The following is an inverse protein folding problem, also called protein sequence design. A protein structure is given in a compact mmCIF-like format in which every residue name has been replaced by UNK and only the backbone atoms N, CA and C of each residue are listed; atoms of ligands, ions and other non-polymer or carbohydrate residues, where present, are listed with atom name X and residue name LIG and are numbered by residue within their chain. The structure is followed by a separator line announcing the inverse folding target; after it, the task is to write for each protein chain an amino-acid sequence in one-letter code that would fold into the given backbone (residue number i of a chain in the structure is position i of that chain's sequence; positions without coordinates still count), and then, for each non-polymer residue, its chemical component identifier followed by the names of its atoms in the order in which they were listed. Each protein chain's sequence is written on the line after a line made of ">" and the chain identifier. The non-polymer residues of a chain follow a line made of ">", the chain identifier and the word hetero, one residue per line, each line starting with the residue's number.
data_IF_251745711994
#
_entry.id   IF_251745711994
#
_cell.length_a   1.000
_cell.length_b   1.000
_cell.length_c   1.000
_cell.angle_alpha   90.00
_cell.angle_beta   90.00
_cell.angle_gamma   90.00
#
_symmetry.space_group_name_H-M   'P 1'
#
loop_
_entity.id
_entity.type
_entity.pdbx_description
1 polymer ?
#
# COMPACT_ATOMS: atom_id res chain seq x y z
N UNK A 1 -38.29 -38.61 28.47
CA UNK A 1 -38.01 -38.37 26.91
C UNK A 1 -38.48 -37.27 26.51
N UNK A 2 -37.80 -36.48 25.68
CA UNK A 2 -38.37 -35.44 24.82
C UNK A 2 -38.43 -35.50 23.33
N UNK A 3 -39.41 -35.69 22.85
CA UNK A 3 -39.77 -35.99 21.49
C UNK A 3 -39.84 -34.88 20.61
N UNK A 4 -39.34 -34.98 19.81
CA UNK A 4 -39.55 -33.17 18.96
C UNK A 4 -39.72 -33.86 17.38
N UNK A 5 -40.45 -33.50 16.25
CA UNK A 5 -40.64 -33.71 15.34
C UNK A 5 -41.01 -32.28 14.52
N UNK A 6 -39.82 -32.51 13.08
CA UNK A 6 -40.47 -31.23 12.61
C UNK A 6 -40.75 -31.89 10.78
N UNK A 7 -41.85 -31.00 10.17
CA UNK A 7 -42.57 -31.37 9.35
C UNK A 7 -43.41 -30.20 8.52
N UNK A 8 -43.96 -30.73 7.50
CA UNK A 8 -44.52 -29.31 6.64
C UNK A 8 -46.12 -28.92 7.25
N UNK A 9 -45.92 -28.64 8.51
CA UNK A 9 -47.18 -28.38 9.33
C UNK A 9 -47.22 -26.43 9.21
N UNK A 10 -48.72 -26.33 8.86
CA UNK A 10 -48.82 -24.98 8.80
C UNK A 10 -48.52 -24.68 10.39
N UNK A 11 -49.17 -25.07 11.37
CA UNK A 11 -48.41 -24.40 12.80
C UNK A 11 -47.86 -25.39 13.55
N UNK A 12 -46.87 -24.72 14.25
CA UNK A 12 -46.49 -25.26 15.51
C UNK A 12 -47.15 -25.95 16.52
N UNK A 13 -47.79 -27.31 16.74
CA UNK A 13 -48.31 -28.21 16.93
C UNK A 13 -48.29 -29.18 18.23
N UNK A 14 -48.50 -29.29 19.65
CA UNK A 14 -48.50 -30.39 20.62
C UNK A 14 -48.73 -31.47 20.49
N UNK A 15 -48.87 -32.50 20.30
CA UNK A 15 -49.80 -33.65 20.08
C UNK A 15 -49.16 -34.81 21.58
N UNK A 16 -50.46 -35.62 22.31
CA UNK A 16 -49.65 -36.27 22.93
C UNK A 16 -49.21 -37.97 22.40
N UNK A 17 -48.23 -38.70 22.82
CA UNK A 17 -48.30 -39.84 21.96
C UNK A 17 -47.80 -40.89 23.26
N UNK A 18 -48.83 -41.70 23.21
CA UNK A 18 -48.72 -43.08 23.71
C UNK A 18 -47.51 -43.51 23.58
N UNK A 19 -46.45 -44.20 24.70
CA UNK A 19 -45.54 -44.71 24.34
C UNK A 19 -45.37 -46.00 25.16
N UNK A 20 -45.09 -47.56 24.30
CA UNK A 20 -45.10 -48.89 24.99
C UNK A 20 -43.32 -48.59 25.16
N UNK A 21 -42.66 -49.36 25.83
CA UNK A 21 -41.70 -49.99 26.13
C UNK A 21 -41.52 -51.12 25.49
N UNK A 22 -40.33 -51.75 24.64
CA UNK A 22 -40.23 -52.62 23.71
C UNK A 22 -40.72 -54.38 24.26
N UNK A 23 -40.49 -54.05 25.69
CA UNK A 23 -41.04 -55.36 26.55
C UNK A 23 -42.23 -55.62 26.68
N UNK A 24 -43.33 -54.30 26.88
CA UNK A 24 -44.21 -54.26 27.42
C UNK A 24 -44.96 -54.48 26.25
N UNK A 25 -44.84 -54.11 24.61
CA UNK A 25 -45.72 -53.80 23.67
C UNK A 25 -45.79 -55.15 23.02
N UNK A 26 -44.27 -56.11 23.25
CA UNK A 26 -44.13 -57.57 23.05
C UNK A 26 -45.25 -58.51 23.27
N UNK A 27 -45.35 -58.23 24.74
CA UNK A 27 -46.64 -59.03 25.11
C UNK A 27 -47.95 -58.79 25.32
N UNK A 28 -48.50 -57.35 24.98
CA UNK A 28 -49.63 -57.07 24.83
C UNK A 28 -49.64 -55.62 23.95
N UNK A 29 -50.54 -55.87 23.03
CA UNK A 29 -50.18 -54.92 21.83
C UNK A 29 -51.21 -53.53 22.77
N UNK A 30 -52.08 -53.41 23.34
CA UNK A 30 -52.58 -52.37 24.04
C UNK A 30 -51.90 -51.92 25.50
N UNK A 31 -50.73 -51.90 25.91
CA UNK A 31 -49.90 -51.58 26.88
C UNK A 31 -48.99 -50.38 26.69
N UNK A 32 -50.10 -49.45 26.12
CA UNK A 32 -49.46 -48.27 25.88
C UNK A 32 -49.67 -47.23 26.89
N UNK A 33 -48.70 -46.43 27.28
CA UNK A 33 -48.41 -45.28 28.64
C UNK A 33 -50.04 -44.28 28.35
N UNK A 34 -50.95 -44.04 29.61
CA UNK A 34 -51.73 -43.13 29.29
C UNK A 34 -51.14 -41.68 29.71
N UNK A 35 -50.38 -41.44 30.39
CA UNK A 35 -49.93 -40.05 30.03
C UNK A 35 -48.97 -40.04 29.61
N UNK A 36 -49.08 -38.98 27.64
CA UNK A 36 -48.51 -39.17 26.79
C UNK A 36 -47.76 -38.14 27.02
N UNK A 37 -46.54 -38.75 26.24
CA UNK A 37 -45.63 -37.94 25.92
C UNK A 37 -46.02 -37.02 25.01
N UNK A 38 -45.42 -35.85 25.48
CA UNK A 38 -45.85 -34.44 24.01
C UNK A 38 -44.93 -34.66 23.46
N UNK A 39 -44.93 -34.72 22.14
CA UNK A 39 -44.12 -34.45 20.94
C UNK A 39 -44.52 -32.86 20.46
N UNK A 40 -43.82 -31.79 20.37
CA UNK A 40 -43.53 -30.77 19.51
C UNK A 40 -43.66 -30.96 18.32
N UNK A 41 -44.33 -30.62 17.41
CA UNK A 41 -44.40 -30.68 16.24
C UNK A 41 -43.88 -28.94 15.85
N UNK A 42 -42.39 -29.34 15.17
CA UNK A 42 -42.00 -27.95 14.77
C UNK A 42 -42.61 -27.67 12.70
N UNK A 43 -42.37 -26.62 12.41
CA UNK A 43 -42.23 -26.06 11.15
C UNK A 43 -40.66 -26.65 10.56
N UNK A 44 -40.23 -26.86 9.86
CA UNK A 44 -38.52 -27.21 8.64
C UNK A 44 -38.70 -25.56 8.77
N UNK A 45 -37.58 -25.47 9.58
CA UNK A 45 -36.55 -24.03 9.03
C UNK A 45 -36.50 -23.90 7.72
N UNK A 46 -36.29 -22.80 7.51
CA UNK A 46 -35.95 -22.41 5.46
C UNK A 46 -34.72 -21.21 6.02
N UNK A 47 -33.46 -21.63 5.40
CA UNK A 47 -32.48 -21.19 4.73
C UNK A 47 -32.45 -20.48 3.51
N UNK A 48 -32.41 -18.97 3.36
CA UNK A 48 -32.69 -18.07 2.21
C UNK A 48 -31.54 -17.91 1.70
N UNK A 49 -30.42 -17.12 2.71
CA UNK A 49 -29.16 -16.72 2.36
C UNK A 49 -28.08 -16.31 3.55
N UNK A 50 -27.16 -16.29 2.67
CA UNK A 50 -25.94 -16.80 3.64
C UNK A 50 -24.81 -15.58 3.35
N UNK A 51 -24.62 -14.74 4.48
CA UNK A 51 -23.30 -14.01 4.38
C UNK A 51 -22.18 -14.01 5.59
N UNK A 52 -21.10 -14.25 4.60
CA UNK A 52 -20.98 -14.45 3.64
C UNK A 52 -21.30 -16.16 2.66
N UNK A 53 -21.48 -15.80 1.32
CA UNK A 53 -21.89 -17.16 0.82
C UNK A 53 -20.88 -18.25 0.34
N UNK A 54 -20.00 -18.11 1.27
CA UNK A 54 -18.48 -19.04 0.81
C UNK A 54 -17.18 -18.66 1.85
N UNK A 55 -16.52 -19.70 1.95
CA UNK A 55 -15.24 -19.56 2.94
C UNK A 55 -13.86 -20.51 2.14
N UNK A 56 -12.99 -20.39 3.01
CA UNK A 56 -11.85 -21.07 2.54
C UNK A 56 -11.36 -22.66 2.96
N UNK A 57 -10.66 -23.70 1.99
CA UNK A 57 -10.61 -25.09 2.69
C UNK A 57 -10.44 -25.42 3.82
N UNK A 58 -9.58 -23.82 4.59
CA UNK A 58 -9.39 -24.53 6.24
C UNK A 58 -10.61 -24.70 6.95
N UNK A 59 -11.70 -23.79 6.49
CA UNK A 59 -12.98 -23.74 7.28
C UNK A 59 -12.72 -22.49 8.05
N UNK A 60 -13.60 -22.60 8.87
CA UNK A 60 -13.70 -21.32 10.39
C UNK A 60 -14.26 -20.09 9.71
N UNK A 61 -15.12 -20.06 8.66
CA UNK A 61 -15.71 -18.96 8.48
C UNK A 61 -17.07 -18.59 9.00
N UNK A 62 -17.27 -17.87 9.53
CA UNK A 62 -18.77 -17.60 10.25
C UNK A 62 -20.25 -17.11 9.46
N UNK A 63 -20.65 -17.79 8.57
CA UNK A 63 -21.93 -17.72 8.21
C UNK A 63 -23.33 -17.33 9.29
N UNK A 64 -23.58 -16.17 8.27
CA UNK A 64 -24.27 -15.39 8.87
C UNK A 64 -25.80 -15.94 8.02
N UNK A 65 -26.37 -16.59 8.73
CA UNK A 65 -27.71 -17.23 7.83
C UNK A 65 -28.80 -16.69 8.26
N UNK A 66 -29.76 -16.01 7.04
CA UNK A 66 -30.87 -15.42 6.91
C UNK A 66 -31.89 -16.38 6.47
N UNK A 67 -33.32 -16.63 7.48
CA UNK A 67 -33.83 -17.61 7.30
C UNK A 67 -35.39 -17.30 7.68
N UNK A 68 -35.95 -18.24 7.81
CA UNK A 68 -37.42 -18.31 8.49
C UNK A 68 -37.38 -19.30 8.93
N UNK A 69 -38.39 -19.27 10.38
CA UNK A 69 -39.06 -20.40 11.18
C UNK A 69 -37.57 -20.74 12.03
N UNK A 70 -36.51 -20.51 11.68
CA UNK A 70 -35.41 -20.46 13.22
C UNK A 70 -35.56 -20.51 14.82
N UNK A 71 -36.14 -21.21 15.43
CA UNK A 71 -36.26 -21.03 16.59
C UNK A 71 -35.39 -21.75 17.58
N UNK A 72 -34.63 -21.59 18.75
CA UNK A 72 -33.91 -22.06 19.40
C UNK A 72 -34.89 -23.44 20.24
N UNK A 73 -34.92 -24.43 20.04
CA UNK A 73 -35.60 -25.67 20.54
C UNK A 73 -34.97 -26.21 21.88
N UNK A 74 -33.73 -25.59 22.29
CA UNK A 74 -33.03 -26.57 23.52
C UNK A 74 -32.26 -27.50 22.99
N UNK A 75 -32.54 -27.93 21.35
CA UNK A 75 -32.39 -29.11 21.10
C UNK A 75 -31.02 -29.31 20.06
N UNK A 76 -30.26 -28.25 20.74
CA UNK A 76 -28.70 -27.46 20.04
C UNK A 76 -29.15 -27.32 18.20
N UNK A 77 -29.41 -25.75 17.71
CA UNK A 77 -29.52 -25.82 16.22
C UNK A 77 -28.54 -25.80 15.91
N UNK A 78 -28.33 -27.01 14.22
CA UNK A 78 -27.29 -27.15 13.50
C UNK A 78 -27.54 -26.99 12.22
N UNK A 79 -26.27 -26.48 11.58
CA UNK A 79 -26.28 -26.09 10.46
C UNK A 79 -25.32 -27.68 9.10
N UNK A 80 -25.99 -27.97 8.17
CA UNK A 80 -25.52 -28.51 7.17
C UNK A 80 -24.31 -28.20 6.47
N UNK A 81 -23.30 -28.03 5.93
CA UNK A 81 -22.50 -27.69 5.09
C UNK A 81 -22.06 -28.98 4.31
N UNK A 82 -22.93 -29.60 3.19
CA UNK A 82 -23.60 -30.97 2.56
C UNK A 82 -23.69 -31.58 3.26
N UNK A 83 -22.70 -32.79 3.63
CA UNK A 83 -23.09 -33.96 4.61
C UNK A 83 -22.14 -33.73 5.74
N UNK A 84 -21.94 -32.35 6.36
CA UNK A 84 -21.18 -32.10 7.28
C UNK A 84 -22.00 -31.45 8.32
N UNK A 85 -21.99 -31.55 9.30
CA UNK A 85 -23.18 -31.11 10.36
C UNK A 85 -22.35 -30.58 11.77
N UNK A 86 -22.67 -29.14 11.62
CA UNK A 86 -21.85 -28.09 12.72
C UNK A 86 -22.97 -28.04 13.31
N UNK A 87 -22.83 -27.98 14.94
CA UNK A 87 -23.35 -26.95 16.19
C UNK A 87 -23.41 -25.67 15.46
N UNK A 88 -24.25 -24.97 16.15
CA UNK A 88 -24.62 -23.14 15.62
C UNK A 88 -23.75 -22.58 16.51
N UNK A 89 -22.98 -21.54 16.09
CA UNK A 89 -22.67 -20.18 17.21
C UNK A 89 -23.42 -19.74 17.85
N UNK A 90 -24.63 -19.72 17.45
CA UNK A 90 -25.53 -18.75 18.45
C UNK A 90 -26.58 -18.28 17.60
N UNK A 91 -27.70 -17.91 18.26
CA UNK A 91 -28.91 -17.87 17.42
C UNK A 91 -29.19 -16.29 18.34
N UNK A 92 -28.59 -15.25 16.36
CA UNK A 92 -28.59 -14.02 16.99
C UNK A 92 -30.43 -13.18 16.82
N UNK A 93 -31.19 -13.62 16.50
CA UNK A 93 -32.82 -13.52 16.86
C UNK A 93 -34.00 -14.58 15.67
N UNK A 94 -34.54 -14.29 16.23
CA UNK A 94 -35.95 -15.42 15.55
C UNK A 94 -35.78 -15.85 13.89
N UNK A 95 -34.55 -15.38 12.92
CA UNK A 95 -34.40 -15.42 11.72
C UNK A 95 -33.12 -15.10 11.46
N UNK A 96 -32.26 -15.62 12.14
CA UNK A 96 -31.12 -14.89 12.28
C UNK A 96 -29.98 -16.18 12.63
N UNK A 97 -29.02 -16.76 12.20
CA UNK A 97 -28.59 -18.14 12.92
C UNK A 97 -27.01 -17.68 12.16
N UNK A 98 -25.73 -17.85 13.19
CA UNK A 98 -24.33 -18.17 13.01
C UNK A 98 -24.08 -19.80 12.86
N UNK A 99 -23.43 -19.72 11.95
CA UNK A 99 -22.41 -21.32 11.83
C UNK A 99 -21.17 -20.90 11.60
N UNK A 100 -19.95 -21.68 11.87
CA UNK A 100 -18.90 -21.77 11.38
C UNK A 100 -18.66 -22.83 10.13
N UNK A 101 -18.09 -22.61 9.03
CA UNK A 101 -18.32 -23.70 8.39
C UNK A 101 -17.05 -24.59 8.46
N UNK A 102 -16.86 -25.72 8.31
CA UNK A 102 -16.15 -27.00 8.52
C UNK A 102 -14.82 -27.03 7.50
N UNK A 103 -13.89 -27.19 8.35
CA UNK A 103 -12.75 -27.51 7.13
C UNK A 103 -13.27 -29.00 5.63
N UNK A 104 -13.00 -28.08 4.50
CA UNK A 104 -13.13 -29.12 3.14
C UNK A 104 -12.64 -28.79 2.30
N UNK A 105 -12.81 -29.89 1.42
CA UNK A 105 -11.49 -29.73 0.10
C UNK A 105 -12.38 -28.47 -1.02
N UNK A 106 -11.43 -27.46 -1.81
CA UNK A 106 -12.15 -26.71 -2.84
C UNK A 106 -13.04 -27.25 -3.18
N UNK A 107 -14.57 -26.42 -3.64
CA UNK A 107 -15.62 -26.68 -4.68
C UNK A 107 -15.05 -26.89 -5.83
N UNK A 108 -14.89 -28.20 -7.04
CA UNK A 108 -14.95 -28.44 -7.81
C UNK A 108 -15.93 -28.87 -8.65
N UNK A 109 -16.31 -28.60 -9.61
CA UNK A 109 -16.83 -29.37 -10.75
C UNK A 109 -18.44 -29.21 -10.85
N UNK A 110 -18.86 -28.26 -10.24
CA UNK A 110 -20.71 -27.80 -10.39
C UNK A 110 -20.75 -28.69 -8.95
N UNK A 111 -20.14 -28.79 -8.02
CA UNK A 111 -20.42 -29.81 -6.56
C UNK A 111 -20.62 -28.38 -5.42
N UNK A 112 -21.19 -27.61 -5.02
CA UNK A 112 -21.42 -26.97 -3.91
C UNK A 112 -22.53 -27.36 -2.72
N UNK A 113 -21.52 -27.71 -1.70
CA UNK A 113 -22.39 -28.43 -0.69
C UNK A 113 -23.74 -27.09 -0.45
N UNK A 114 -24.32 -28.14 -0.08
CA UNK A 114 -25.92 -27.65 0.67
C UNK A 114 -25.60 -26.86 2.09
N UNK A 115 -25.56 -25.69 1.97
CA UNK A 115 -26.26 -25.38 3.13
C UNK A 115 -27.50 -25.19 3.66
N UNK A 116 -27.97 -25.89 4.97
CA UNK A 116 -28.87 -26.10 5.62
C UNK A 116 -29.04 -25.96 7.20
N UNK A 117 -30.49 -25.66 7.22
CA UNK A 117 -30.82 -25.36 9.37
C UNK A 117 -31.44 -26.67 9.39
N UNK A 118 -31.65 -27.08 10.50
CA UNK A 118 -32.07 -28.05 11.46
C UNK A 118 -32.08 -27.31 12.63
N UNK A 119 -33.43 -27.15 13.35
CA UNK A 119 -33.96 -26.73 14.90
C UNK A 119 -33.62 -27.95 15.58
N UNK A 120 -34.16 -29.26 15.16
CA UNK A 120 -33.90 -30.51 15.89
C UNK A 120 -32.85 -31.06 15.69
N UNK A 121 -32.00 -30.59 15.01
CA UNK A 121 -30.30 -31.23 14.93
C UNK A 121 -30.21 -32.78 13.81
N UNK A 122 -31.58 -32.65 13.36
CA UNK A 122 -31.81 -34.06 12.70
C UNK A 122 -32.41 -33.59 10.90
N UNK A 123 -33.92 -32.70 11.03
CA UNK A 123 -34.24 -32.50 9.86
C UNK A 123 -33.67 -31.06 9.47
N UNK A 124 -33.31 -31.34 8.33
CA UNK A 124 -32.61 -30.01 7.38
C UNK A 124 -33.86 -29.11 6.96
N UNK A 125 -33.27 -28.13 6.53
CA UNK A 125 -34.21 -26.91 5.47
C UNK A 125 -34.46 -27.56 4.08
N UNK A 126 -35.31 -27.63 3.56
CA UNK A 126 -35.75 -28.85 2.19
C UNK A 126 -34.85 -27.96 0.83
N UNK A 127 -34.79 -28.82 0.20
CA UNK A 127 -33.94 -28.67 -0.61
C UNK A 127 -34.16 -28.08 -2.10
N UNK A 128 -35.50 -27.60 -1.76
CA UNK A 128 -35.98 -26.33 -3.11
C UNK A 128 -36.86 -25.62 -1.99
N UNK A 129 -36.24 -24.08 -2.02
CA UNK A 129 -37.64 -23.45 -1.95
C UNK A 129 -38.52 -23.14 -2.80
N UNK A 130 -39.60 -22.67 -2.37
CA UNK A 130 -40.57 -22.58 -4.08
C UNK A 130 -40.23 -21.62 -4.72
N UNK A 131 -39.12 -20.44 -4.57
CA UNK A 131 -38.87 -19.34 -5.03
C UNK A 131 -37.59 -19.27 -5.42
N UNK A 132 -36.53 -20.01 -4.92
CA UNK A 132 -35.24 -19.80 -4.87
C UNK A 132 -34.62 -20.92 -4.57
N UNK A 133 -33.67 -21.42 -5.25
CA UNK A 133 -32.53 -22.81 -5.34
C UNK A 133 -32.26 -23.49 -4.22
N UNK A 134 -31.55 -24.31 -4.33
CA UNK A 134 -30.88 -24.67 -3.08
C UNK A 134 -30.16 -23.65 -2.43
N UNK A 135 -30.00 -23.24 -0.85
CA UNK A 135 -28.71 -22.59 -0.48
C UNK A 135 -27.65 -23.27 -0.44
N UNK A 136 -26.60 -22.56 -1.32
CA UNK A 136 -25.27 -23.44 -1.03
C UNK A 136 -23.75 -22.83 -0.35
N UNK A 137 -22.86 -23.23 -0.02
CA UNK A 137 -22.01 -22.72 0.28
C UNK A 137 -20.24 -23.21 -0.40
N UNK A 138 -19.95 -22.34 -1.29
CA UNK A 138 -18.93 -22.63 -1.71
C UNK A 138 -17.25 -22.80 -1.21
N UNK A 139 -16.43 -23.78 -1.05
CA UNK A 139 -15.54 -23.66 -0.77
C UNK A 139 -14.03 -23.36 -1.81
N UNK A 140 -13.81 -21.80 -1.54
CA UNK A 140 -12.03 -21.91 -2.11
C UNK A 140 -11.26 -22.17 -1.57
N UNK A 141 -9.83 -22.12 -2.78
CA UNK A 141 -8.76 -22.85 -2.25
C UNK A 141 -8.37 -21.86 -1.15
N UNK A 142 -7.17 -22.33 -0.36
CA UNK A 142 -6.54 -21.38 0.87
C UNK A 142 -5.77 -20.32 0.11
N UNK A 143 -6.12 -19.29 0.64
CA UNK A 143 -5.15 -18.01 0.09
C UNK A 143 -3.48 -18.05 0.31
N UNK A 144 -2.66 -17.96 -0.46
CA UNK A 144 -1.35 -18.40 -0.55
C UNK A 144 -0.52 -16.54 -0.94
N UNK A 145 0.37 -16.33 0.00
CA UNK A 145 1.24 -15.29 -0.48
C UNK A 145 2.78 -15.35 -0.79
N UNK A 146 2.88 -15.04 -1.63
CA UNK A 146 4.90 -15.14 -1.78
C UNK A 146 5.65 -13.96 -1.59
N UNK A 147 4.67 -12.73 -1.91
CA UNK A 147 5.94 -11.76 -1.93
C UNK A 147 5.28 -9.90 -1.63
N UNK A 148 6.41 -9.37 -1.12
CA UNK A 148 5.23 -7.93 -1.27
C UNK A 148 6.37 -7.29 -2.13
N UNK A 149 5.81 -5.51 -2.84
CA UNK A 149 6.23 -4.72 -3.57
C UNK A 149 5.91 -3.40 -3.53
N UNK A 150 6.73 -2.41 -2.76
CA UNK A 150 8.44 -2.62 -2.07
C UNK A 150 7.61 -4.13 -0.83
N UNK A 151 8.79 -4.31 -0.31
CA UNK A 151 8.82 -5.07 1.29
C UNK A 151 9.07 -4.61 2.03
N UNK A 152 9.23 -3.02 2.22
CA UNK A 152 9.85 -2.30 3.05
C UNK A 152 8.99 -0.72 2.82
N UNK A 153 8.93 -0.30 4.09
CA UNK A 153 8.50 1.23 3.68
C UNK A 153 8.63 2.14 5.24
N UNK A 154 8.93 3.65 5.22
CA UNK A 154 8.81 3.86 6.35
C UNK A 154 7.93 4.18 7.45
N UNK A 155 7.51 4.14 8.63
CA UNK A 155 6.97 4.32 9.72
C UNK A 155 5.98 5.07 9.91
N UNK A 156 5.77 6.02 9.47
CA UNK A 156 4.67 6.87 9.17
C UNK A 156 3.40 6.01 8.43
N UNK A 157 3.70 4.97 7.70
CA UNK A 157 3.12 4.36 6.75
C UNK A 157 2.39 5.22 6.06
N UNK A 158 1.54 4.64 4.83
CA UNK A 158 1.07 5.05 3.66
C UNK A 158 1.76 4.56 2.14
N UNK A 159 2.71 3.96 2.47
CA UNK A 159 3.60 2.91 1.31
C UNK A 159 2.28 2.13 0.82
N UNK A 160 2.23 2.25 -0.53
CA UNK A 160 1.53 1.38 -1.62
C UNK A 160 2.42 0.02 -1.83
N UNK A 161 1.75 -0.68 -1.01
CA UNK A 161 2.65 -2.57 -1.42
C UNK A 161 1.44 -3.45 -2.04
N UNK A 162 2.02 -3.74 -3.39
CA UNK A 162 1.56 -5.13 -3.87
C UNK A 162 1.38 -6.09 -3.33
N UNK A 163 0.86 -6.90 -2.91
CA UNK A 163 0.69 -8.03 -2.15
C UNK A 163 0.52 -9.33 -3.27
N UNK A 164 1.92 -9.76 -3.49
CA UNK A 164 1.58 -10.89 -4.77
C UNK A 164 1.28 -12.64 -3.96
N UNK A 165 0.65 -13.27 -4.78
CA UNK A 165 -0.25 -14.77 -4.23
C UNK A 165 -0.66 -15.20 -5.28
N UNK A 166 -1.79 -16.05 -4.70
CA UNK A 166 -2.68 -17.09 -5.49
C UNK A 166 -4.01 -17.04 -4.65
N UNK A 167 -5.31 -17.48 -5.26
CA UNK A 167 -6.57 -17.59 -4.84
C UNK A 167 -6.76 -16.54 -3.72
N UNK A 168 -6.58 -15.16 -4.43
CA UNK A 168 -7.46 -13.85 -3.76
C UNK A 168 -8.75 -13.19 -4.11
N UNK A 169 -9.02 -14.10 -5.15
CA UNK A 169 -10.84 -13.83 -5.67
C UNK A 169 -11.03 -15.47 -5.41
N UNK A 170 -12.17 -15.61 -4.71
CA UNK A 170 -12.83 -16.84 -5.20
C UNK A 170 -13.11 -16.97 -6.36
N UNK A 171 -13.33 -18.31 -7.13
CA UNK A 171 -13.80 -18.46 -8.55
C UNK A 171 -15.09 -18.73 -8.95
N UNK A 172 -15.96 -18.07 -7.89
CA UNK A 172 -17.52 -18.22 -8.52
C UNK A 172 -18.44 -17.43 -7.63
N UNK A 173 -18.36 -16.32 -7.23
CA UNK A 173 -19.28 -14.86 -7.03
C UNK A 173 -18.39 -13.66 -7.72
N UNK A 174 -18.91 -13.24 -9.29
CA UNK A 174 -18.66 -12.30 -9.53
C UNK A 174 -19.16 -11.09 -9.08
N UNK A 175 -20.70 -11.27 -7.85
CA UNK A 175 -21.45 -10.20 -8.10
C UNK A 175 -20.93 -10.02 -6.52
N UNK A 176 -20.22 -10.42 -5.86
CA UNK A 176 -20.05 -9.88 -4.43
C UNK A 176 -18.42 -9.86 -4.43
N UNK A 177 -18.17 -8.33 -4.29
CA UNK A 177 -16.69 -7.78 -4.43
C UNK A 177 -16.10 -8.64 -3.16
N UNK A 178 -15.16 -9.54 -2.63
CA UNK A 178 -14.51 -9.90 -1.88
C UNK A 178 -14.17 -8.61 -1.30
N UNK A 179 -14.16 -8.13 0.35
CA UNK A 179 -13.27 -7.35 0.65
C UNK A 179 -12.15 -8.14 1.15
N UNK A 180 -10.64 -7.74 0.33
CA UNK A 180 -9.46 -8.28 1.11
C UNK A 180 -8.76 -7.29 1.55
N UNK A 181 -8.61 -8.01 2.58
CA UNK A 181 -7.58 -6.99 4.21
C UNK A 181 -6.29 -7.45 4.08
N UNK A 182 -5.69 -6.44 4.02
CA UNK A 182 -4.55 -7.10 4.40
C UNK A 182 -3.91 -6.98 6.43
N UNK A 183 -2.81 -7.61 6.91
CA UNK A 183 -2.81 -7.09 8.16
C UNK A 183 -1.08 -7.05 8.10
N UNK A 184 -0.79 -5.62 8.69
CA UNK A 184 0.52 -5.76 8.80
C UNK A 184 0.33 -5.91 10.69
N UNK A 185 1.36 -6.69 10.89
CA UNK A 185 1.49 -7.40 12.50
C UNK A 185 0.13 -7.51 13.68
N UNK A 186 -0.49 -6.25 13.75
CA UNK A 186 -2.04 -6.58 14.20
C UNK A 186 -2.71 -5.68 14.07
N UNK A 187 -2.47 -4.48 12.78
CA UNK A 187 -2.83 -3.65 12.17
C UNK A 187 -3.75 -3.74 10.80
N UNK A 188 -5.14 -4.35 10.61
CA UNK A 188 -5.84 -4.54 9.57
C UNK A 188 -6.08 -3.25 8.43
N UNK A 189 -5.91 -3.30 7.30
CA UNK A 189 -6.01 -2.63 6.22
C UNK A 189 -6.51 -2.96 5.00
N UNK A 190 -7.52 -2.13 5.21
CA UNK A 190 -8.68 -2.55 3.80
C UNK A 190 -7.77 -2.73 2.39
N UNK A 191 -7.85 -3.46 1.12
CA UNK A 191 -6.84 -3.50 0.07
C UNK A 191 -7.83 -2.33 -0.27
N UNK A 192 -6.90 -1.33 -1.15
CA UNK A 192 -7.97 -0.19 -1.80
C UNK A 192 -8.86 -0.56 -2.77
N UNK A 193 -9.98 -0.17 -2.71
CA UNK A 193 -11.89 -0.17 -3.60
C UNK A 193 -12.10 1.08 -4.33
N UNK A 194 -11.45 2.16 -3.86
CA UNK A 194 -11.77 3.53 -4.37
C UNK A 194 -11.38 4.23 -5.76
N UNK A 195 -10.55 3.65 -6.24
CA UNK A 195 -10.01 4.51 -7.38
C UNK A 195 -9.13 2.72 -8.24
N UNK A 196 -9.20 2.28 -8.30
CA UNK A 196 -9.36 0.87 -9.73
C UNK A 196 -8.08 0.15 -9.56
N UNK A 197 -7.64 -0.36 -9.40
CA UNK A 197 -6.92 -1.46 -9.43
C UNK A 197 -7.74 -2.94 -8.40
N UNK A 198 -8.23 -3.75 -9.30
CA UNK A 198 -8.97 -4.81 -8.82
C UNK A 198 -8.21 -5.88 -8.44
N UNK A 199 -8.28 -6.53 -7.47
CA UNK A 199 -8.10 -6.89 -6.55
C UNK A 199 -8.15 -9.00 -7.66
N UNK A 200 -7.18 -9.37 -8.02
CA UNK A 200 -6.61 -10.04 -9.12
C UNK A 200 -6.42 -11.35 -8.15
N UNK A 201 -6.54 -12.21 -8.78
CA UNK A 201 -6.61 -13.64 -8.62
C UNK A 201 -5.22 -14.02 -7.85
N UNK A 202 -4.21 -12.75 -7.89
CA UNK A 202 -2.85 -13.39 -7.58
C UNK A 202 -2.23 -12.15 -7.50
N UNK A 203 -2.76 -10.81 -6.85
CA UNK A 203 -2.32 -9.69 -6.37
C UNK A 203 -3.70 -8.48 -5.72
N UNK A 204 -3.02 -7.66 -4.86
CA UNK A 204 -3.83 -6.91 -4.26
C UNK A 204 -2.98 -5.64 -3.64
N UNK A 205 -3.68 -4.63 -3.74
CA UNK A 205 -2.85 -3.54 -3.28
C UNK A 205 -3.23 -2.94 -1.86
N UNK A 206 -2.38 -2.75 -0.59
CA UNK A 206 -2.91 -2.55 0.44
C UNK A 206 -1.95 -1.28 0.99
N UNK A 207 -2.81 -0.22 1.62
CA UNK A 207 -2.09 1.31 2.00
C UNK A 207 -1.19 0.29 3.61
N UNK A 208 0.06 0.15 4.10
CA UNK A 208 1.12 0.09 5.06
C UNK A 208 0.17 1.15 6.18
N UNK A 209 -0.37 0.71 6.66
CA UNK A 209 -0.67 1.43 8.59
C UNK A 209 0.45 2.60 9.02
N UNK A 210 0.76 3.32 9.83
CA UNK A 210 1.38 3.96 11.02
C UNK A 210 1.85 2.59 11.97
N UNK A 211 3.09 2.50 12.06
CA UNK A 211 3.48 1.50 12.37
C UNK A 211 5.43 1.95 13.39
N UNK A 212 4.74 1.01 14.65
CA UNK A 212 6.52 1.46 15.21
C UNK A 212 7.68 0.68 14.05
N UNK A 213 9.05 1.30 13.76
CA UNK A 213 10.26 0.67 13.22
C UNK A 213 10.53 -0.94 13.65
N UNK A 214 10.56 -1.56 12.95
CA UNK A 214 10.79 -3.03 12.59
C UNK A 214 10.10 -3.91 11.63
N UNK A 215 10.26 -5.23 11.50
CA UNK A 215 9.74 -6.45 10.79
C UNK A 215 8.29 -7.05 11.38
N UNK A 216 7.62 -7.25 10.52
CA UNK A 216 6.45 -7.49 11.00
C UNK A 216 5.62 -8.43 9.84
N UNK A 217 4.90 -9.41 10.22
CA UNK A 217 4.06 -10.05 9.63
C UNK A 217 3.05 -9.33 8.24
N UNK A 218 2.83 -9.67 7.62
CA UNK A 218 2.03 -9.20 6.69
C UNK A 218 1.01 -10.36 6.19
N UNK A 219 -0.13 -10.43 6.15
CA UNK A 219 -0.99 -11.79 5.56
C UNK A 219 -2.46 -11.07 5.53
N UNK A 220 -2.95 -11.96 4.99
CA UNK A 220 -4.25 -11.60 4.21
C UNK A 220 -5.28 -12.21 4.38
N UNK A 221 -6.58 -11.24 4.37
CA UNK A 221 -7.79 -12.34 4.55
C UNK A 221 -8.70 -11.98 3.36
N UNK A 222 -9.43 -12.66 2.61
CA UNK A 222 -10.85 -12.38 1.74
C UNK A 222 -11.92 -12.30 2.88
N UNK A 223 -12.40 -11.41 2.98
CA UNK A 223 -13.68 -11.47 4.18
C UNK A 223 -13.22 -11.24 5.59
N UNK A 224 -13.89 -11.04 6.68
CA UNK A 224 -14.08 -11.09 7.79
C UNK A 224 -13.24 -11.92 8.71
N UNK A 225 -12.18 -11.51 8.92
CA UNK A 225 -11.51 -13.06 10.50
C UNK A 225 -10.71 -13.84 10.10
N UNK A 226 -10.67 -14.29 9.10
CA UNK A 226 -9.74 -15.37 8.57
C UNK A 226 -8.40 -14.77 8.07
N UNK A 227 -7.38 -14.94 8.28
CA UNK A 227 -6.22 -14.21 7.99
C UNK A 227 -5.25 -15.69 7.53
N UNK A 228 -4.77 -15.36 6.22
CA UNK A 228 -3.44 -16.78 6.57
C UNK A 228 -2.36 -17.47 7.38
N UNK A 229 -2.29 -18.12 8.01
CA UNK A 229 -1.29 -18.64 9.19
C UNK A 229 0.27 -18.09 8.66
N UNK A 230 0.58 -18.37 7.82
CA UNK A 230 1.91 -17.60 7.23
C UNK A 230 2.29 -16.42 6.70
N UNK A 231 2.66 -15.42 7.13
CA UNK A 231 2.82 -14.08 6.47
C UNK A 231 3.72 -13.94 5.92
N UNK A 232 4.06 -13.14 5.12
CA UNK A 232 5.60 -12.70 4.33
C UNK A 232 6.06 -11.09 4.80
N UNK A 233 7.13 -10.50 5.33
CA UNK A 233 7.97 -10.13 6.11
C UNK A 233 7.66 -8.70 5.70
N UNK A 234 7.38 -7.71 6.14
CA UNK A 234 7.59 -6.18 5.56
C UNK A 234 8.22 -5.56 6.57
N UNK A 235 9.11 -4.50 6.47
CA UNK A 235 10.25 -3.55 7.47
C UNK A 235 9.53 -2.45 7.38
N UNK A 236 8.79 -2.19 8.49
CA UNK A 236 9.09 -0.57 8.93
C UNK A 236 10.28 0.09 9.23
N UNK A 237 10.83 1.04 8.24
CA UNK A 237 11.76 1.76 8.36
C UNK A 237 11.76 3.01 9.36
N UNK A 238 12.56 3.79 10.01
CA UNK A 238 12.47 5.20 10.51
C UNK A 238 12.22 6.33 9.17
N UNK A 239 11.18 7.17 9.57
CA UNK A 239 10.77 7.93 8.48
C UNK A 239 11.94 8.42 8.34
N UNK A 240 12.64 9.27 7.20
CA UNK A 240 13.46 10.07 6.67
C UNK A 240 12.86 11.72 6.98
N UNK A 241 13.94 12.39 7.44
CA UNK A 241 13.54 13.92 7.75
C UNK A 241 14.87 14.46 7.12
N UNK A 242 14.50 15.38 5.61
CA UNK A 242 15.27 16.12 5.10
C UNK A 242 15.43 17.87 6.17
N UNK A 243 16.14 17.92 6.62
CA UNK A 243 16.51 19.03 7.32
C UNK A 243 16.91 20.48 7.19
N UNK A 244 18.15 20.71 5.91
CA UNK A 244 18.54 21.47 5.62
C UNK A 244 19.38 20.89 3.86
N UNK A 245 19.04 22.14 2.77
CA UNK A 245 19.21 22.03 1.63
C UNK A 245 20.20 23.40 1.16
N UNK A 246 21.21 22.79 0.88
CA UNK A 246 22.62 23.50 0.03
C UNK A 246 23.00 23.48 -0.92
N UNK A 247 23.32 23.91 -2.34
CA UNK A 247 22.88 25.35 -2.13
C UNK A 247 21.14 25.79 -2.36
N UNK A 248 20.79 26.65 -1.26
CA UNK A 248 18.89 26.33 -1.46
C UNK A 248 18.36 27.53 -2.57
N UNK A 249 19.37 27.59 -3.73
CA UNK A 249 19.32 28.45 -5.07
C UNK A 249 20.10 27.94 -6.05
N UNK A 250 19.59 28.07 -7.17
CA UNK A 250 20.40 26.89 -8.59
C UNK A 250 19.41 27.48 -10.07
N UNK A 251 19.92 27.39 -10.74
CA UNK A 251 19.81 27.56 -12.33
C UNK A 251 18.44 26.87 -12.46
N UNK A 252 17.80 27.74 -13.48
CA UNK A 252 16.44 27.47 -13.84
C UNK A 252 16.64 26.02 -14.98
N UNK A 253 17.84 26.21 -15.63
CA UNK A 253 18.19 24.89 -16.84
C UNK A 253 18.24 24.09 -16.41
N UNK A 254 18.67 23.88 -14.39
CA UNK A 254 19.22 22.42 -14.03
C UNK A 254 20.46 22.30 -13.99
N UNK A 255 20.96 21.19 -13.67
CA UNK A 255 22.59 20.83 -13.21
C UNK A 255 23.22 21.25 -11.88
N UNK A 256 22.49 21.86 -11.42
CA UNK A 256 22.73 22.58 -9.71
C UNK A 256 22.65 21.53 -8.70
N UNK A 257 24.05 20.53 -8.02
CA UNK A 257 24.49 19.78 -7.77
C UNK A 257 23.81 19.88 -5.73
N UNK A 258 22.81 19.99 -5.66
CA UNK A 258 22.07 20.24 -4.14
C UNK A 258 22.22 19.01 -3.23
N UNK A 259 22.97 19.66 -2.09
CA UNK A 259 23.12 18.74 -0.77
C UNK A 259 21.62 19.10 0.00
N UNK A 260 21.18 17.07 0.51
CA UNK A 260 20.44 17.56 1.61
C UNK A 260 20.94 16.73 2.59
N UNK A 261 20.96 17.61 4.11
CA UNK A 261 21.33 17.00 4.73
C UNK A 261 19.65 16.91 6.25
N UNK A 262 20.05 15.79 6.62
CA UNK A 262 18.81 15.10 7.08
C UNK A 262 19.27 13.47 8.56
N UNK A 263 17.97 13.01 8.58
CA UNK A 263 18.53 11.80 8.70
C UNK A 263 17.56 10.34 8.14
N UNK A 264 17.82 9.39 8.52
CA UNK A 264 17.55 7.95 7.79
C UNK A 264 17.21 8.12 6.32
N UNK A 265 18.17 8.58 5.85
CA UNK A 265 18.55 8.53 4.28
C UNK A 265 19.34 7.05 3.51
N UNK A 266 18.04 5.99 4.18
CA UNK A 266 18.83 4.73 4.17
C UNK A 266 18.17 4.22 2.48
N UNK A 267 19.73 3.56 1.44
CA UNK A 267 19.67 3.00 0.39
C UNK A 267 18.73 1.74 0.50
N UNK A 268 18.00 1.41 0.04
CA UNK A 268 17.68 -0.32 -0.04
C UNK A 268 18.12 -0.68 -0.85
N UNK A 269 18.66 -1.75 -0.62
CA UNK A 269 19.46 -2.67 -1.83
C UNK A 269 18.19 -3.47 -2.28
N UNK A 270 17.77 -2.89 -3.59
CA UNK A 270 16.76 -4.08 -4.12
C UNK A 270 17.26 -5.27 -4.42
N UNK A 271 17.33 -6.73 -3.77
CA UNK A 271 17.46 -7.74 -3.90
C UNK A 271 16.03 -7.77 -4.52
N UNK A 272 15.86 -7.93 -5.46
CA UNK A 272 14.21 -8.80 -5.65
C UNK A 272 14.39 -10.54 -5.85
N UNK A 273 13.40 -10.87 -5.23
CA UNK A 273 13.02 -12.21 -4.02
C UNK A 273 12.12 -12.29 -3.24
N UNK A 274 11.54 -13.40 -3.98
CA UNK A 274 10.44 -13.87 -3.03
C UNK A 274 10.82 -14.25 -1.69
N UNK A 275 10.55 -13.83 -0.67
CA UNK A 275 10.94 -13.98 0.53
C UNK A 275 10.48 -15.03 1.58
N UNK A 276 11.64 -16.00 0.91
CA UNK A 276 11.85 -17.25 1.98
C UNK A 276 13.37 -17.61 1.85
N UNK A 277 14.39 -17.34 2.51
CA UNK A 277 15.57 -17.49 2.24
C UNK A 277 16.43 -18.40 0.91
N UNK A 278 17.01 -17.74 0.09
CA UNK A 278 17.75 -18.35 -1.04
C UNK A 278 17.31 -19.81 -1.35
N UNK A 279 15.89 -20.87 -1.37
CA UNK A 279 15.84 -21.80 -1.86
C UNK A 279 14.29 -21.19 -3.23
N UNK A 280 14.29 -21.39 -4.10
CA UNK A 280 13.38 -21.19 -5.17
C UNK A 280 12.83 -22.51 -5.07
N UNK A 281 11.40 -22.64 -4.59
CA UNK A 281 10.84 -23.73 -4.53
C UNK A 281 10.49 -24.53 -5.75
N UNK A 282 10.75 -25.46 -5.89
CA UNK A 282 10.72 -26.46 -7.64
C UNK A 282 9.29 -26.61 -8.32
N UNK A 283 9.06 -25.51 -9.33
CA UNK A 283 7.60 -25.27 -10.00
C UNK A 283 7.34 -24.08 -10.03
N UNK A 284 7.70 -23.47 -9.19
CA UNK A 284 7.74 -21.80 -9.54
C UNK A 284 8.45 -21.38 -11.16
N UNK A 285 7.43 -21.81 -12.01
CA UNK A 285 7.69 -21.26 -13.45
C UNK A 285 8.57 -19.87 -13.31
N UNK A 286 9.34 -19.55 -13.87
CA UNK A 286 10.37 -18.50 -13.99
C UNK A 286 9.95 -17.43 -15.24
N UNK A 287 8.37 -17.13 -14.80
CA UNK A 287 8.02 -16.36 -14.98
C UNK A 287 8.84 -14.66 -14.78
N UNK A 288 10.14 -14.45 -15.71
CA UNK A 288 10.55 -13.18 -16.02
C UNK A 288 10.10 -12.05 -16.18
N UNK A 289 9.15 -11.24 -15.60
CA UNK A 289 8.22 -10.50 -15.99
C UNK A 289 9.72 -9.68 -16.12
N UNK A 290 9.91 -9.21 -17.68
CA UNK A 290 10.16 -8.49 -19.15
C UNK A 290 8.66 -7.49 -19.08
N UNK A 291 8.42 -6.39 -17.95
CA UNK A 291 7.69 -5.68 -18.02
C UNK A 291 8.72 -4.78 -19.30
N UNK A 292 7.69 -4.52 -20.48
CA UNK A 292 8.13 -3.57 -21.30
C UNK A 292 8.13 -1.73 -20.93
N UNK A 293 9.10 -1.71 -19.94
CA UNK A 293 9.26 -0.13 -19.88
C UNK A 293 10.94 0.13 -20.25
N UNK A 294 11.13 1.11 -20.91
CA UNK A 294 12.35 1.59 -21.26
C UNK A 294 13.40 1.44 -20.38
N UNK A 295 14.29 1.35 -21.25
CA UNK A 295 16.01 1.01 -20.10
C UNK A 295 16.43 2.11 -19.15
N UNK A 296 15.27 2.92 -18.27
CA UNK A 296 15.66 3.64 -16.99
C UNK A 296 15.92 3.00 -16.39
N UNK A 297 15.50 2.03 -15.58
CA UNK A 297 14.98 0.92 -14.64
C UNK A 297 15.42 -0.29 -14.74
N UNK A 298 17.06 -0.22 -14.48
CA UNK A 298 18.54 -1.27 -14.77
C UNK A 298 19.06 -0.27 -13.51
N UNK A 299 18.91 -1.56 -12.32
CA UNK A 299 19.47 -1.59 -11.02
C UNK A 299 20.17 0.45 -10.61
N UNK A 300 19.08 1.04 -9.94
CA UNK A 300 19.10 2.36 -9.18
C UNK A 300 18.38 1.60 -7.45
N UNK A 301 19.22 2.11 -6.49
CA UNK A 301 18.81 2.36 -5.40
C UNK A 301 17.68 3.54 -5.37
N UNK A 302 16.61 3.43 -5.64
CA UNK A 302 15.82 4.48 -5.93
C UNK A 302 15.45 5.76 -5.00
N UNK A 303 16.72 6.02 -4.11
CA UNK A 303 16.55 7.46 -3.80
C UNK A 303 16.32 8.19 -4.61
N UNK A 304 15.69 9.56 -4.00
CA UNK A 304 15.14 10.53 -5.33
C UNK A 304 15.08 12.01 -4.44
N UNK A 305 14.85 13.04 -5.02
CA UNK A 305 14.40 14.29 -4.69
C UNK A 305 13.28 14.70 -5.32
N UNK A 306 12.42 15.11 -4.83
CA UNK A 306 11.25 15.77 -5.24
C UNK A 306 10.87 18.03 -5.45
N UNK A 307 11.17 18.21 -5.87
CA UNK A 307 10.41 19.56 -6.22
C UNK A 307 9.56 20.25 -6.29
N UNK A 308 8.78 20.99 -5.65
CA UNK A 308 7.49 21.56 -6.11
C UNK A 308 6.28 20.61 -5.51
N UNK A 309 6.03 19.36 -5.06
CA UNK A 309 5.48 18.85 -4.41
C UNK A 309 5.06 17.51 -5.37
N UNK A 310 3.28 16.88 -5.47
CA UNK A 310 3.53 15.96 -5.90
C UNK A 310 3.13 16.20 -7.46
N UNK A 311 3.83 15.36 -8.41
CA UNK A 311 3.41 15.72 -9.93
C UNK A 311 4.02 16.02 -10.53
N UNK A 312 5.19 17.21 -9.45
CA UNK A 312 6.09 17.89 -10.17
C UNK A 312 7.54 17.06 -10.80
N UNK A 313 8.56 18.05 -9.85
CA UNK A 313 10.09 17.70 -10.70
C UNK A 313 10.92 17.12 -9.76
N UNK A 314 10.84 15.45 -10.36
CA UNK A 314 11.49 13.93 -9.58
C UNK A 314 12.73 13.96 -10.17
N UNK A 315 13.34 14.13 -9.75
CA UNK A 315 15.31 13.14 -9.99
C UNK A 315 15.92 12.28 -8.66
N UNK A 316 16.31 11.42 -9.73
CA UNK A 316 17.27 10.35 -9.00
C UNK A 316 18.36 10.81 -7.68
N UNK A 317 18.69 10.34 -7.08
CA UNK A 317 19.43 10.99 -5.89
C UNK A 317 20.58 10.06 -5.28
N UNK A 318 21.66 10.31 -4.98
CA UNK A 318 22.70 9.59 -4.45
C UNK A 318 23.00 9.23 -3.10
N UNK A 319 23.00 8.24 -1.99
CA UNK A 319 23.62 8.66 -0.86
C UNK A 319 24.84 8.83 -0.78
N UNK A 320 25.09 10.29 0.24
CA UNK A 320 26.59 10.18 0.53
C UNK A 320 26.83 8.97 2.52
N UNK A 321 25.29 9.16 2.39
CA UNK A 321 25.05 8.55 4.17
C UNK A 321 23.90 8.70 4.57
N UNK A 322 23.48 7.84 5.45
CA UNK A 322 22.28 8.08 6.01
C UNK A 322 21.96 9.49 6.39
N UNK A 323 22.52 10.70 6.21
CA UNK A 323 22.78 11.61 6.93
C UNK A 323 23.00 12.48 5.90
N UNK A 324 23.37 12.21 4.39
CA UNK A 324 23.44 13.42 3.04
C UNK A 324 22.83 12.23 2.04
N UNK A 325 22.40 12.91 1.15
CA UNK A 325 21.50 12.68 0.22
C UNK A 325 22.05 14.21 -1.08
N UNK A 326 22.67 13.33 -2.45
CA UNK A 326 23.10 14.35 -3.32
C UNK A 326 21.59 13.91 -4.53
N UNK A 327 21.26 15.28 -5.11
CA UNK A 327 20.29 15.39 -6.22
C UNK A 327 21.12 16.15 -7.55
N UNK A 328 21.25 16.15 -8.56
CA UNK A 328 20.98 17.15 -9.68
C UNK A 328 19.87 17.53 -10.02
N UNK A 329 19.65 18.98 -10.17
CA UNK A 329 18.09 19.83 -10.67
C UNK A 329 18.04 19.39 -11.99
N UNK A 330 16.54 19.40 -12.12
CA UNK A 330 16.39 19.10 -13.41
C UNK A 330 16.16 20.42 -13.92
N UNK A 331 16.00 20.69 -14.94
CA UNK A 331 14.81 21.88 -16.13
C UNK A 331 14.15 22.12 -15.42
N UNK A 332 13.63 23.36 -15.02
CA UNK A 332 12.46 23.92 -14.16
C UNK A 332 11.56 24.35 -15.47
N UNK A 333 10.25 24.31 -15.46
CA UNK A 333 9.48 25.96 -16.05
C UNK A 333 9.93 27.38 -15.69
N UNK A 334 9.77 28.23 -16.74
CA UNK A 334 9.17 29.62 -16.59
C UNK A 334 8.66 29.83 -15.39
N UNK A 335 7.36 29.15 -15.25
CA UNK A 335 6.28 29.20 -14.04
C UNK A 335 6.92 29.47 -12.71
N UNK A 336 8.32 28.50 -12.73
CA UNK A 336 8.92 27.95 -11.49
C UNK A 336 9.93 28.80 -11.20
N UNK A 337 10.05 29.33 -12.09
CA UNK A 337 11.54 30.77 -11.98
C UNK A 337 11.26 31.40 -10.92
N UNK A 338 12.14 32.24 -10.10
CA UNK A 338 11.99 32.94 -8.44
C UNK A 338 10.91 32.35 -7.73
N UNK A 339 10.67 30.84 -7.85
CA UNK A 339 9.60 30.55 -6.67
C UNK A 339 10.23 29.62 -6.07
N UNK A 340 9.62 29.64 -4.36
CA UNK A 340 10.15 28.96 -3.34
C UNK A 340 9.48 27.56 -3.85
N UNK A 341 10.06 26.14 -4.01
CA UNK A 341 9.98 24.84 -4.91
C UNK A 341 10.06 24.19 -3.17
N UNK A 342 9.15 23.73 -2.33
CA UNK A 342 9.60 22.71 -1.42
C UNK A 342 10.48 21.35 -1.67
N UNK A 343 11.31 20.74 -0.97
CA UNK A 343 11.73 19.70 -1.77
C UNK A 343 11.75 18.24 -0.90
N UNK A 344 11.23 17.58 -1.05
CA UNK A 344 10.72 16.27 -0.77
C UNK A 344 12.07 15.25 -1.40
N UNK A 345 12.31 14.69 0.18
CA UNK A 345 13.08 13.43 -0.38
C UNK A 345 12.21 12.25 -0.17
N UNK A 346 12.48 11.08 -1.07
CA UNK A 346 12.21 9.62 -0.95
C UNK A 346 13.25 8.54 -1.00
N UNK A 347 12.97 7.48 -0.29
CA UNK A 347 13.60 6.13 0.45
C UNK A 347 13.46 5.03 -0.69
N UNK A 348 12.35 5.11 -1.43
CA UNK A 348 11.37 4.05 -1.57
C UNK A 348 10.80 3.90 -3.60
N UNK A 349 11.92 4.22 -4.04
CA UNK A 349 11.65 4.51 -5.31
C UNK A 349 10.93 5.34 -5.77
N UNK A 350 10.48 6.32 -4.92
CA UNK A 350 9.56 7.77 -5.36
C UNK A 350 7.94 7.34 -4.85
N UNK A 351 7.64 6.27 -4.14
CA UNK A 351 5.80 5.75 -3.61
C UNK A 351 6.22 6.16 -2.48
N UNK A 352 6.54 6.44 -1.42
CA UNK A 352 6.73 7.70 -0.52
C UNK A 352 7.48 8.72 -0.51
N UNK A 353 7.33 10.28 -0.42
CA UNK A 353 8.08 11.88 -0.12
C UNK A 353 8.11 11.93 1.43
N UNK A 354 8.71 12.39 2.01
CA UNK A 354 8.55 13.02 2.65
C UNK A 354 7.38 14.75 2.55
N UNK A 355 7.15 15.18 3.75
CA UNK A 355 6.53 16.83 3.87
C UNK A 355 7.49 17.69 4.68
N UNK A 356 8.81 17.71 3.96
CA UNK A 356 9.62 17.96 3.67
C UNK A 356 9.18 20.04 4.18
N UNK A 357 10.53 20.58 5.20
CA UNK A 357 10.08 22.14 5.17
C UNK A 357 11.24 22.41 4.86
N UNK A 358 12.10 21.98 3.52
CA UNK A 358 13.08 23.02 3.03
C UNK A 358 12.33 23.31 1.86
N UNK A 359 13.11 24.13 1.49
CA UNK A 359 13.25 24.47 -0.19
C UNK A 359 14.01 25.21 -1.04
N UNK A 360 13.64 24.69 -2.59
CA UNK A 360 14.57 25.48 -3.32
C UNK A 360 14.16 26.27 -4.23
N UNK A 361 14.95 27.48 -4.44
CA UNK A 361 14.67 28.88 -5.76
C UNK A 361 15.31 28.57 -6.68
N UNK A 362 14.82 28.44 -8.20
CA UNK A 362 15.33 28.03 -9.67
C UNK A 362 15.25 29.40 -9.67
N UNK A 363 16.59 29.77 -10.54
CA UNK A 363 16.40 31.36 -10.75
C UNK A 363 16.99 31.44 -11.91
N UNK A 364 16.45 32.68 -12.79
CA UNK A 364 16.88 32.94 -14.07
C UNK A 364 18.48 32.81 -14.21
N UNK A 365 18.94 32.86 -15.60
CA UNK A 365 20.29 32.58 -15.91
C UNK A 365 20.76 34.38 -16.19
N UNK A 366 21.97 34.36 -15.25
CA UNK A 366 22.65 35.80 -14.92
C UNK A 366 23.49 36.03 -16.39
N UNK A 367 23.55 37.25 -16.98
CA UNK A 367 24.77 36.98 -18.02
C UNK A 367 25.49 37.91 -17.57
N UNK A 368 26.93 38.25 -18.30
CA UNK A 368 27.79 39.16 -18.12
C UNK A 368 27.44 39.57 -19.97
N UNK A 369 27.48 40.79 -19.74
CA UNK A 369 27.48 41.60 -21.45
C UNK A 369 29.04 42.61 -21.53
N UNK A 370 29.30 42.93 -20.68
CA UNK A 370 30.29 43.91 -20.64
C UNK A 370 31.38 43.93 -19.59
N UNK A 371 32.24 44.74 -19.44
CA UNK A 371 33.37 45.30 -18.41
C UNK A 371 34.02 46.30 -18.23
N UNK A 372 33.79 46.93 -17.51
CA UNK A 372 34.76 48.48 -16.97
C UNK A 372 35.45 48.66 -16.15
N UNK A 373 36.62 48.49 -15.60
CA UNK A 373 37.61 48.25 -16.63
C UNK A 373 37.82 46.67 -17.54
N UNK A 374 38.16 46.90 -18.91
CA UNK A 374 38.26 45.62 -19.63
C UNK A 374 39.51 44.81 -19.30
N UNK A 375 40.17 45.70 -18.02
CA UNK A 375 41.57 45.41 -17.69
C UNK A 375 42.02 45.57 -16.55
N UNK A 376 42.67 44.74 -16.19
CA UNK A 376 43.79 45.33 -14.62
C UNK A 376 45.25 45.49 -14.17
N UNK A 377 45.39 45.47 -13.10
CA UNK A 377 46.96 45.90 -12.81
C UNK A 377 47.13 43.97 -12.21
N UNK A 378 48.34 43.81 -12.63
CA UNK A 378 49.30 42.32 -12.15
C UNK A 378 48.81 42.44 -11.15
N UNK A 379 49.14 43.17 -9.98
CA UNK A 379 48.57 43.14 -8.19
C UNK A 379 47.53 43.61 -7.71
N UNK A 380 46.70 43.16 -9.01
CA UNK A 380 45.44 42.68 -8.18
C UNK A 380 44.30 43.80 -7.80
N UNK A 381 43.62 43.88 -7.35
CA UNK A 381 42.29 45.22 -6.62
C UNK A 381 41.85 45.91 -7.70
N UNK A 382 41.55 45.62 -8.53
CA UNK A 382 41.07 46.66 -9.56
C UNK A 382 39.44 46.78 -9.59
N UNK A 383 38.53 47.45 -9.24
CA UNK A 383 37.58 47.09 -9.10
C UNK A 383 37.21 47.39 -10.88
N UNK A 384 36.62 46.41 -10.53
CA UNK A 384 35.50 45.84 -12.24
C UNK A 384 33.91 46.07 -11.89
N UNK A 385 33.67 47.03 -13.11
CA UNK A 385 32.07 47.09 -12.71
C UNK A 385 31.74 45.90 -13.66
N UNK A 386 30.93 45.01 -13.61
CA UNK A 386 30.19 44.07 -14.51
C UNK A 386 28.85 44.48 -15.04
N UNK A 387 28.99 45.02 -16.33
CA UNK A 387 27.37 44.87 -16.79
C UNK A 387 27.12 43.69 -16.98
N UNK A 388 25.68 43.53 -17.51
CA UNK A 388 24.74 42.35 -16.96
C UNK A 388 23.74 42.49 -16.99
N UNK A 389 23.17 41.04 -17.22
CA UNK A 389 21.43 40.64 -17.05
C UNK A 389 20.97 39.71 -15.30
N UNK A 390 20.33 40.25 -15.10
CA UNK A 390 19.52 39.04 -13.78
C UNK A 390 20.21 39.38 -12.67
N UNK A 391 20.96 40.57 -11.87
CA UNK A 391 21.92 41.00 -11.11
C UNK A 391 20.36 41.59 -10.08
N UNK A 392 20.46 41.28 -9.12
CA UNK A 392 19.31 41.47 -7.96
C UNK A 392 19.65 41.76 -6.47
N UNK A 393 18.94 42.62 -6.08
CA UNK A 393 19.33 43.07 -4.79
C UNK A 393 19.57 42.06 -3.28
N UNK A 394 18.35 41.47 -3.76
CA UNK A 394 18.22 40.54 -2.91
C UNK A 394 18.90 39.05 -2.69
N UNK A 395 20.07 38.78 -3.86
CA UNK A 395 20.78 37.72 -3.72
C UNK A 395 22.18 38.17 -4.23
N UNK A 396 23.44 37.49 -3.06
CA UNK A 396 24.90 36.97 -3.42
C UNK A 396 25.26 37.04 -4.74
N UNK A 397 25.70 37.68 -5.17
CA UNK A 397 26.59 37.51 -6.48
C UNK A 397 28.05 37.38 -6.19
N UNK A 398 28.54 36.71 -7.21
CA UNK A 398 30.31 36.09 -6.77
C UNK A 398 30.47 36.26 -8.03
N UNK A 399 31.81 36.99 -8.13
CA UNK A 399 32.73 36.48 -9.65
C UNK A 399 33.76 35.75 -9.43
N UNK A 400 34.06 35.24 -10.74
CA UNK A 400 35.32 34.54 -11.23
C UNK A 400 35.98 34.52 -12.22
N UNK A 401 37.37 34.77 -11.70
CA UNK A 401 38.36 35.54 -12.81
C UNK A 401 39.48 34.16 -13.68
N UNK A 402 38.96 33.57 -14.67
CA UNK A 402 39.32 31.91 -14.78
C UNK A 402 39.41 31.22 -13.87
N UNK A 403 40.55 30.71 -13.20
CA UNK A 403 40.51 29.38 -11.90
C UNK A 403 40.30 30.73 -10.82
N UNK A 404 40.23 31.67 -10.48
CA UNK A 404 40.54 32.28 -9.51
C UNK A 404 38.89 33.04 -8.81
N UNK A 405 38.49 32.77 -7.63
CA UNK A 405 37.34 32.41 -7.03
C UNK A 405 36.72 31.33 -6.74
N UNK A 406 35.33 31.76 -5.41
CA UNK A 406 34.24 33.00 -5.68
C UNK A 406 34.97 34.21 -5.07
N UNK A 407 35.01 35.16 -5.50
CA UNK A 407 35.07 36.53 -5.43
C UNK A 407 34.02 37.41 -5.14
N UNK A 408 33.37 37.45 -3.67
CA UNK A 408 31.96 38.57 -3.56
C UNK A 408 32.20 39.61 -4.39
N UNK A 409 30.86 39.89 -5.05
CA UNK A 409 30.74 40.87 -5.15
C UNK A 409 29.56 41.70 -4.60
N UNK A 410 30.20 43.15 -5.43
CA UNK A 410 28.71 44.49 -4.67
C UNK A 410 28.18 44.47 -5.46
N UNK A 411 26.71 44.22 -5.07
CA UNK A 411 25.33 44.96 -5.76
C UNK A 411 25.71 46.52 -5.85
N UNK A 412 25.97 46.91 -6.91
CA UNK A 412 25.76 48.00 -7.61
C UNK A 412 24.39 49.21 -7.72
N UNK A 413 23.65 48.45 -8.97
CA UNK A 413 22.48 48.90 -9.42
C UNK A 413 21.92 47.47 -10.26
N UNK A 414 20.45 47.87 -11.01
CA UNK A 414 20.25 46.85 -11.64
C UNK A 414 20.88 46.70 -13.11
N UNK A 415 21.35 45.11 -12.93
CA UNK A 415 22.11 45.03 -14.20
C UNK A 415 23.59 45.72 -13.93
N UNK A 416 23.89 46.00 -12.73
CA UNK A 416 25.11 46.27 -12.58
C UNK A 416 25.80 45.89 -11.12
N UNK A 417 27.17 44.68 -11.01
CA UNK A 417 27.90 44.42 -9.73
C UNK A 417 29.38 44.93 -10.06
N UNK A 418 29.92 44.90 -8.66
CA UNK A 418 31.38 45.09 -8.72
C UNK A 418 32.13 43.99 -8.10
N UNK A 419 33.50 43.79 -8.78
CA UNK A 419 34.37 42.86 -8.25
C UNK A 419 35.80 42.99 -8.47
N UNK A 420 36.40 43.04 -7.37
CA UNK A 420 37.71 43.01 -7.35
C UNK A 420 38.32 42.34 -7.98
N UNK A 421 39.47 42.46 -8.72
CA UNK A 421 40.35 41.67 -9.29
C UNK A 421 41.35 40.91 -8.64
N UNK A 422 41.98 39.45 -8.70
CA UNK A 422 42.49 38.68 -7.96
C UNK A 422 44.20 39.04 -8.56
N UNK A 423 45.09 39.09 -7.98
CA UNK A 423 46.51 39.22 -8.48
C UNK A 423 46.81 38.25 -9.62
N UNK A 424 47.55 38.59 -10.91
CA UNK A 424 47.81 37.36 -11.66
C UNK A 424 49.05 38.11 -12.34
N UNK A 425 49.64 37.10 -13.20
CA UNK A 425 50.88 37.11 -13.88
C UNK A 425 50.19 37.97 -14.96
N UNK A 426 50.86 39.35 -15.38
CA UNK A 426 50.61 39.95 -16.72
C UNK A 426 50.79 39.56 -17.97
N UNK A 427 49.68 39.73 -18.95
CA UNK A 427 49.54 39.48 -20.03
C UNK A 427 48.87 38.39 -20.22
N UNK A 428 47.64 37.82 -18.94
CA UNK A 428 46.99 36.94 -18.77
C UNK A 428 45.52 37.54 -19.26
N UNK A 429 45.12 36.61 -20.42
CA UNK A 429 43.57 37.15 -20.65
C UNK A 429 42.85 35.56 -20.16
N UNK A 430 42.01 36.04 -19.01
CA UNK A 430 41.25 35.23 -18.55
C UNK A 430 39.21 35.51 -18.53
N UNK A 431 38.34 34.07 -18.68
CA UNK A 431 37.08 34.79 -18.24
C UNK A 431 36.93 35.19 -17.21
N UNK A 432 35.60 36.04 -17.37
CA UNK A 432 35.57 36.51 -16.02
C UNK A 432 33.91 36.26 -16.44
N UNK A 433 33.13 35.00 -15.48
CA UNK A 433 32.04 34.57 -15.02
C UNK A 433 31.55 34.74 -13.94
N UNK A 434 30.39 35.33 -13.85
CA UNK A 434 29.50 35.83 -12.46
C UNK A 434 28.31 34.51 -12.49
N UNK A 435 28.68 34.24 -10.57
CA UNK A 435 27.22 33.34 -9.86
C UNK A 435 26.45 33.85 -9.59
N UNK A 436 24.75 33.80 -8.95
CA UNK A 436 23.84 34.33 -8.30
C UNK A 436 23.35 33.38 -7.34
N UNK A 437 23.17 34.23 -6.33
CA UNK A 437 22.61 32.89 -5.43
C UNK A 437 23.52 31.64 -4.68
N UNK A 438 24.16 31.43 -5.54
CA UNK A 438 25.18 30.22 -5.00
C UNK A 438 26.64 30.28 -5.50
N UNK A 439 27.80 29.95 -5.31
CA UNK A 439 29.03 29.51 -6.01
C UNK A 439 29.36 28.89 -6.81
N UNK A 440 28.90 27.99 -7.41
CA UNK A 440 28.86 26.84 -8.24
C UNK A 440 28.30 27.30 -9.86
N UNK A 441 27.50 27.78 -9.47
CA UNK A 441 26.52 28.06 -11.02
C UNK A 441 26.99 29.37 -11.90
N UNK A 442 28.59 29.10 -12.62
CA UNK A 442 28.24 30.26 -13.58
C UNK A 442 28.00 31.03 -14.84
N UNK A 443 28.15 31.80 -14.55
CA UNK A 443 27.60 32.76 -16.15
C UNK A 443 28.50 32.13 -17.55
N UNK A 444 27.87 31.65 -18.66
CA UNK A 444 28.94 30.49 -19.67
C UNK A 444 29.67 31.90 -21.33
N UNK A 445 28.88 32.79 -21.03
CA UNK A 445 29.04 33.62 -22.32
C UNK A 445 30.32 34.13 -22.73
N UNK A 446 31.41 34.07 -21.75
CA UNK A 446 32.66 33.78 -21.90
C UNK A 446 33.30 35.29 -22.26
N UNK A 447 33.03 36.25 -21.56
CA UNK A 447 33.73 37.64 -21.26
C UNK A 447 34.83 37.54 -20.86
N UNK A 448 35.85 38.24 -21.20
CA UNK A 448 37.36 38.37 -21.03
C UNK A 448 38.08 40.08 -20.25
N UNK A 449 38.56 39.38 -19.55
CA UNK A 449 39.13 40.25 -18.75
C UNK A 449 40.75 39.85 -18.83
N UNK A 450 41.27 41.49 -19.18
CA UNK A 450 43.02 40.81 -19.38
C UNK A 450 43.43 41.96 -18.23
N UNK A 451 45.18 41.05 -17.62
CA UNK A 451 45.90 41.49 -16.69
C UNK A 451 47.37 42.29 -17.13
#
# INVERSE_FOLDING_TARGET
>A
MRLEATGDHNYDTQAPVEVASSHAAVRDPNAWSADGVLIAFHRTPRALQSEPAWGTEEGGTAAKLTGSDVRDTGAQLKCSFGSTVVVSSGLMSVNHLECVSPAHAPSRDGYLPRLGVAVNGRDFSPEISHAFGPLTFTYGARIEVYGLQPNYGPSVGGTSVIVHGKNFVPAVDLNAKPTFTCRFGFFPVLASNALGEEVTATTATCRSPPHAVGFVSVEVSAGPGNFTTFGVVFEFQAAHEPEVLFPPTGLASGGTLVTVAGANFIASNQQWGYGHGNTAQPGSGGGIFLGSGSDAMKGKDALSCRFGGVGAYTVGASAVSSAVLRCETPTFSDAAVGRSLSVDTSTNAGEDFTGSQTYFEPLAEALVLSLSPPAGTSGGGTVVNVFGAGFTVDEPVWCKFGTTGPIPAEYHAENIVRCKSPAKATNMAVPLEVSRGNTFDLTRNNVIFSI
#
